data_IF_807374839574
#
_entry.id   IF_807374839574
#
_cell.length_a   1.000
_cell.length_b   1.000
_cell.length_c   1.000
_cell.angle_alpha   90.00
_cell.angle_beta   90.00
_cell.angle_gamma   90.00
#
_symmetry.space_group_name_H-M   'P 1'
#
loop_
_entity.id
_entity.type
_entity.pdbx_description
1 polymer ?
#
# COMPACT_ATOMS: atom_id res chain seq x y z
N UNK A 1 -26.79 -9.45 7.71
CA UNK A 1 -26.17 -8.78 6.42
C UNK A 1 -25.46 -7.70 7.09
N UNK A 2 -25.94 -6.62 7.77
CA UNK A 2 -24.65 -6.35 8.07
C UNK A 2 -23.73 -6.59 8.86
N UNK A 3 -23.14 -8.00 9.37
CA UNK A 3 -22.28 -8.42 10.04
C UNK A 3 -20.98 -8.85 9.22
N UNK A 4 -22.00 -9.18 7.92
CA UNK A 4 -21.30 -9.56 6.82
C UNK A 4 -20.83 -8.26 6.07
N UNK A 5 -20.98 -7.32 5.84
CA UNK A 5 -20.64 -6.41 5.40
C UNK A 5 -19.39 -5.80 6.13
N UNK A 6 -19.38 -5.68 7.45
CA UNK A 6 -17.88 -5.37 8.19
C UNK A 6 -16.88 -6.42 8.05
N UNK A 7 -17.29 -7.69 8.30
CA UNK A 7 -16.34 -8.65 7.74
C UNK A 7 -15.45 -8.17 6.36
N UNK A 8 -16.29 -7.92 5.30
CA UNK A 8 -15.69 -7.73 4.16
C UNK A 8 -15.08 -6.57 3.69
N UNK A 9 -15.67 -5.21 4.50
CA UNK A 9 -15.04 -4.14 4.68
C UNK A 9 -13.64 -4.03 5.36
N UNK A 10 -13.72 -5.03 7.04
CA UNK A 10 -12.54 -4.99 6.86
C UNK A 10 -11.67 -5.52 6.74
N UNK A 11 -11.47 -6.74 5.63
CA UNK A 11 -11.12 -7.56 5.06
C UNK A 11 -10.16 -6.40 3.32
N UNK A 12 -11.10 -5.70 3.16
CA UNK A 12 -10.97 -4.78 1.50
C UNK A 12 -10.02 -3.39 2.40
N UNK A 13 -10.47 -3.06 3.91
CA UNK A 13 -9.44 -2.12 4.75
C UNK A 13 -8.20 -2.71 4.96
N UNK A 14 -8.38 -4.17 5.75
CA UNK A 14 -6.82 -4.64 5.78
C UNK A 14 -5.63 -4.38 4.28
N UNK A 15 -5.80 -4.49 3.36
CA UNK A 15 -5.39 -4.47 1.99
C UNK A 15 -4.88 -2.77 1.70
N UNK A 16 -6.05 -2.23 1.87
CA UNK A 16 -5.65 -0.47 1.85
C UNK A 16 -4.75 0.15 3.00
N UNK A 17 -4.64 -0.75 4.26
CA UNK A 17 -3.66 -0.45 5.14
C UNK A 17 -2.06 -0.69 4.30
N UNK A 18 -2.03 -2.04 3.87
CA UNK A 18 -0.86 -2.32 3.30
C UNK A 18 -0.66 -1.25 2.50
N UNK A 19 -1.08 -0.91 1.23
CA UNK A 19 -0.44 0.27 0.51
C UNK A 19 -0.65 1.39 0.84
N UNK A 20 -1.35 1.86 2.21
CA UNK A 20 -1.25 3.05 2.71
C UNK A 20 0.35 3.05 3.45
N UNK A 21 0.73 1.80 4.23
CA UNK A 21 1.54 1.59 4.80
C UNK A 21 3.06 1.90 3.49
N UNK A 22 2.59 1.64 2.86
CA UNK A 22 4.09 1.58 1.64
C UNK A 22 4.36 3.08 1.05
N UNK A 23 2.99 3.74 0.58
CA UNK A 23 2.98 5.38 0.60
C UNK A 23 3.99 5.99 2.01
N UNK A 24 3.29 5.88 3.29
CA UNK A 24 3.78 6.31 4.51
C UNK A 24 5.37 6.11 4.38
N UNK A 25 5.75 4.69 4.51
CA UNK A 25 7.22 4.48 4.52
C UNK A 25 7.47 5.68 3.84
N UNK A 26 7.79 5.50 2.59
CA UNK A 26 8.38 6.77 1.52
C UNK A 26 8.20 8.12 1.66
N UNK A 27 7.06 8.21 1.41
CA UNK A 27 6.60 10.07 2.38
C UNK A 27 6.89 10.29 3.48
N UNK A 28 7.07 8.98 4.48
CA UNK A 28 7.43 9.60 6.01
C UNK A 28 8.78 9.22 6.19
N UNK A 29 9.99 8.76 5.42
CA UNK A 29 11.49 9.02 5.55
C UNK A 29 11.66 10.54 3.82
N UNK A 30 11.28 10.12 3.30
CA UNK A 30 12.00 11.13 1.79
C UNK A 30 11.25 12.43 1.92
N UNK A 31 9.72 12.29 2.62
CA UNK A 31 9.53 13.43 2.28
C UNK A 31 8.53 13.77 0.91
N UNK A 32 8.49 12.88 -0.17
CA UNK A 32 8.16 12.62 -1.24
C UNK A 32 7.27 11.63 -1.73
N UNK A 33 6.13 11.57 -2.30
CA UNK A 33 5.37 10.82 -2.74
C UNK A 33 5.95 9.80 -3.99
N UNK A 34 6.16 8.77 -3.46
CA UNK A 34 6.19 7.92 -5.07
C UNK A 34 4.73 7.32 -5.78
N UNK A 35 4.59 7.53 -6.72
CA UNK A 35 3.42 7.42 -7.30
C UNK A 35 3.35 6.15 -7.75
N UNK A 36 4.99 5.81 -8.18
CA UNK A 36 4.59 4.07 -9.17
C UNK A 36 4.42 2.59 -7.95
N UNK A 37 3.69 2.87 -6.56
CA UNK A 37 3.67 2.59 -5.64
C UNK A 37 2.33 1.92 -5.85
N UNK A 38 1.10 2.13 -6.54
CA UNK A 38 0.23 2.30 -7.20
C UNK A 38 0.53 0.34 -8.61
N UNK A 39 1.46 1.08 -9.04
CA UNK A 39 1.77 -0.02 -10.08
C UNK A 39 2.63 -1.42 -10.09
N UNK A 40 3.65 -0.56 -8.29
CA UNK A 40 4.34 -1.94 -7.63
C UNK A 40 3.04 -3.08 -6.69
N UNK A 41 2.20 -2.77 -6.70
CA UNK A 41 0.99 -3.27 -6.13
C UNK A 41 0.29 -4.04 -7.22
N UNK A 42 0.02 -3.01 -8.60
CA UNK A 42 -0.31 -4.26 -9.62
C UNK A 42 0.66 -5.11 -9.73
N UNK A 43 1.93 -4.93 -10.25
CA UNK A 43 3.11 -5.78 -10.83
C UNK A 43 2.82 -7.34 -9.56
N UNK A 44 2.91 -6.93 -8.10
CA UNK A 44 3.53 -7.76 -7.29
C UNK A 44 2.33 -8.55 -7.30
N UNK A 45 1.04 -8.26 -7.71
CA UNK A 45 -0.27 -9.29 -7.70
C UNK A 45 0.22 -9.85 -8.96
N UNK A 46 0.16 -9.50 -10.48
CA UNK A 46 0.89 -10.49 -11.23
C UNK A 46 1.94 -11.12 -11.16
N UNK A 47 2.84 -11.31 -10.54
CA UNK A 47 4.26 -11.99 -10.12
C UNK A 47 3.25 -13.06 -8.96
N UNK A 48 2.78 -12.57 -7.93
CA UNK A 48 2.06 -13.76 -7.21
C UNK A 48 0.62 -14.57 -8.04
N UNK A 49 0.38 -14.12 -9.17
CA UNK A 49 -0.75 -15.01 -9.56
C UNK A 49 0.48 -16.12 -10.68
N UNK A 50 1.46 -15.31 -11.15
CA UNK A 50 2.15 -16.19 -12.49
C UNK A 50 2.75 -17.45 -10.83
N UNK A 51 2.48 -17.03 -9.91
CA UNK A 51 3.51 -18.54 -9.05
C UNK A 51 2.05 -19.34 -8.89
N UNK A 52 0.97 -18.50 -8.71
CA UNK A 52 -0.41 -19.30 -8.77
C UNK A 52 -0.46 -20.52 -9.50
N UNK A 53 -0.36 -19.90 -10.54
CA UNK A 53 -0.48 -20.90 -12.05
C UNK A 53 0.79 -21.80 -12.11
N UNK A 54 1.69 -21.78 -11.64
CA UNK A 54 3.04 -22.47 -11.49
C UNK A 54 3.09 -23.73 -10.23
N UNK A 55 1.76 -23.47 -9.66
CA UNK A 55 1.02 -24.43 -9.11
C UNK A 55 1.83 -24.20 -7.66
N UNK A 56 2.54 -23.05 -7.14
CA UNK A 56 3.06 -22.86 -6.16
C UNK A 56 2.01 -23.07 -4.78
N UNK A 57 2.72 -22.84 -3.58
CA UNK A 57 1.78 -23.10 -2.60
C UNK A 57 1.88 -21.15 -2.32
N UNK A 58 0.50 -20.97 -1.74
CA UNK A 58 0.14 -19.36 -1.31
C UNK A 58 1.26 -18.57 -0.67
N UNK A 59 1.93 -18.97 0.04
CA UNK A 59 3.15 -18.49 1.11
C UNK A 59 4.12 -18.01 -0.26
N UNK A 60 4.59 -19.27 -0.97
CA UNK A 60 5.62 -18.91 -2.17
C UNK A 60 5.00 -18.03 -2.74
N UNK A 61 3.33 -17.94 -3.76
CA UNK A 61 3.05 -16.36 -4.24
C UNK A 61 3.10 -15.56 -3.65
N UNK A 62 3.03 -15.13 -2.14
CA UNK A 62 2.97 -14.06 -1.70
C UNK A 62 4.43 -13.71 -1.37
N UNK A 63 5.43 -14.71 -1.41
CA UNK A 63 6.30 -14.22 -1.42
C UNK A 63 7.29 -13.61 -2.54
N UNK A 64 6.62 -13.99 -3.91
CA UNK A 64 6.69 -13.87 -4.94
C UNK A 64 6.51 -12.71 -5.34
N UNK A 65 4.97 -12.43 -5.37
CA UNK A 65 5.08 -10.80 -5.46
C UNK A 65 5.19 -10.01 -4.83
N UNK A 66 6.22 -9.95 -3.20
CA UNK A 66 6.57 -9.24 -2.86
C UNK A 66 8.02 -8.64 -3.42
N UNK A 67 8.84 -10.10 -3.49
CA UNK A 67 10.06 -9.91 -3.84
C UNK A 67 10.34 -9.39 -5.63
N UNK A 68 9.02 -9.74 -6.07
CA UNK A 68 9.05 -8.99 -7.61
C UNK A 68 8.82 -7.56 -7.57
N UNK A 69 7.96 -7.09 -6.66
CA UNK A 69 7.70 -5.64 -6.76
C UNK A 69 8.58 -5.23 -5.42
N UNK A 70 9.52 -6.04 -4.60
CA UNK A 70 10.65 -4.87 -3.88
C UNK A 70 11.86 -4.67 -5.12
N UNK A 71 11.85 -5.44 -6.38
CA UNK A 71 13.09 -5.56 -7.11
C UNK A 71 12.69 -4.58 -8.14
N UNK A 72 11.65 -4.24 -8.61
CA UNK A 72 11.21 -3.02 -9.52
C UNK A 72 10.98 -1.94 -8.09
N UNK A 73 10.72 -1.67 -7.43
CA UNK A 73 10.93 -0.55 -6.49
C UNK A 73 12.55 -0.49 -6.42
N UNK A 74 13.55 -1.02 -6.32
CA UNK A 74 14.68 -0.95 -6.49
C UNK A 74 14.91 -0.47 -7.49
N UNK A 75 14.85 -0.82 -8.59
CA UNK A 75 14.92 -0.24 -10.35
C UNK A 75 14.52 1.16 -10.11
N UNK A 76 13.13 1.45 -9.61
CA UNK A 76 12.71 2.65 -9.60
C UNK A 76 13.56 3.53 -8.87
N UNK A 77 13.82 3.07 -7.49
CA UNK A 77 14.89 3.83 -6.84
C UNK A 77 16.31 4.35 -7.62
N UNK A 78 17.32 3.64 -8.33
CA UNK A 78 18.42 4.00 -8.87
C UNK A 78 17.91 4.92 -9.78
N UNK A 79 16.78 4.83 -10.78
CA UNK A 79 16.65 5.24 -12.33
C UNK A 79 15.76 6.59 -12.16
N UNK A 80 14.92 5.95 -11.08
CA UNK A 80 13.56 7.32 -11.06
C UNK A 80 13.50 8.36 -9.97
N UNK A 81 14.46 8.07 -8.91
CA UNK A 81 14.46 8.47 -7.85
C UNK A 81 15.94 9.42 -7.40
N UNK A 82 16.86 8.18 -7.65
CA UNK A 82 18.25 8.45 -7.10
C UNK A 82 18.52 9.55 -7.85
N UNK A 83 18.90 9.88 -8.82
CA UNK A 83 18.96 11.16 -9.85
C UNK A 83 18.90 12.37 -9.67
N UNK A 84 17.24 12.49 -8.99
CA UNK A 84 16.59 13.55 -9.06
C UNK A 84 16.58 13.56 -7.23
N UNK A 85 17.22 13.09 -6.24
CA UNK A 85 17.26 13.14 -4.92
C UNK A 85 17.35 14.65 -4.30
N UNK A 86 18.32 15.12 -5.07
CA UNK A 86 18.58 16.89 -4.56
C UNK A 86 17.82 17.20 -5.40
N UNK A 87 17.36 17.45 -6.05
CA UNK A 87 16.24 18.46 -7.18
C UNK A 87 14.77 18.79 -6.15
N UNK A 88 13.72 19.69 -6.22
CA UNK A 88 12.70 20.14 -5.68
C UNK A 88 11.58 19.01 -5.94
N UNK A 89 11.15 18.68 -4.75
CA UNK A 89 10.50 17.73 -4.41
C UNK A 89 9.75 17.12 -5.65
N UNK A 90 8.86 17.85 -6.36
CA UNK A 90 7.94 17.43 -7.68
C UNK A 90 8.91 16.79 -8.83
N UNK A 91 10.23 16.90 -8.74
CA UNK A 91 10.83 16.40 -9.99
C UNK A 91 10.64 14.84 -9.87
N UNK A 92 11.17 14.52 -8.70
CA UNK A 92 10.90 12.95 -8.37
C UNK A 92 9.58 12.47 -8.35
N UNK A 93 8.69 13.14 -8.20
CA UNK A 93 7.24 12.97 -7.84
C UNK A 93 6.88 12.69 -9.51
N UNK A 94 7.30 13.39 -10.33
CA UNK A 94 6.96 13.57 -11.84
C UNK A 94 7.62 11.96 -12.31
N UNK A 95 9.00 12.06 -12.26
CA UNK A 95 9.59 10.89 -12.47
C UNK A 95 9.33 9.88 -12.31
N UNK A 96 8.87 9.37 -10.62
CA UNK A 96 7.43 8.45 -10.13
C UNK A 96 6.27 7.90 -10.66
N UNK A 97 5.99 9.05 -11.99
CA UNK A 97 4.59 9.28 -11.99
C UNK A 97 5.29 8.06 -13.75
N UNK A 98 6.03 8.89 -14.21
CA UNK A 98 6.16 8.68 -15.24
C UNK A 98 6.82 7.03 -15.44
N UNK A 99 7.20 6.59 -14.36
CA UNK A 99 7.37 4.92 -14.10
C UNK A 99 6.14 4.06 -13.71
N UNK A 100 5.27 5.07 -13.19
CA UNK A 100 4.27 4.39 -13.25
C UNK A 100 2.94 4.14 -14.83
N UNK A 101 2.70 5.11 -15.82
CA UNK A 101 2.78 5.13 -16.65
C UNK A 101 3.42 3.64 -17.76
N UNK A 102 4.74 3.99 -17.75
CA UNK A 102 5.28 2.71 -17.93
C UNK A 102 5.10 1.08 -17.89
N UNK A 103 5.43 1.07 -16.50
CA UNK A 103 4.98 0.12 -15.70
C UNK A 103 3.63 -0.58 -16.17
N UNK A 104 2.76 0.29 -16.14
CA UNK A 104 1.21 0.15 -16.61
C UNK A 104 0.92 -0.59 -17.93
N UNK A 105 1.78 0.17 -18.62
CA UNK A 105 1.92 0.30 -20.19
C UNK A 105 2.36 -1.28 -20.80
N UNK A 106 3.62 -1.24 -19.71
CA UNK A 106 4.49 -2.79 -19.65
C UNK A 106 3.41 -3.92 -19.22
N UNK A 107 2.78 -3.27 -18.14
CA UNK A 107 2.10 -5.13 -18.00
C UNK A 107 1.23 -5.10 -18.95
N UNK A 108 0.09 -4.12 -19.41
CA UNK A 108 -1.02 -4.08 -20.51
C UNK A 108 0.22 -5.29 -21.55
N UNK A 109 1.10 -4.58 -22.03
CA UNK A 109 1.38 -5.42 -23.34
C UNK A 109 1.55 -7.01 -23.06
N UNK A 110 2.66 -7.69 -21.67
CA UNK A 110 2.87 -8.58 -21.37
C UNK A 110 1.70 -9.62 -20.98
N UNK A 111 1.33 -9.13 -20.25
CA UNK A 111 -1.07 -9.33 -20.00
C UNK A 111 -1.87 -9.37 -20.72
N UNK A 112 -2.21 -8.10 -21.04
CA UNK A 112 -3.45 -7.86 -22.18
C UNK A 112 -4.27 -7.02 -21.04
N UNK A 113 -5.26 -6.15 -21.62
CA UNK A 113 -5.77 -5.67 -21.16
C UNK A 113 -6.63 -5.94 -19.63
N UNK A 114 -7.61 -7.62 -20.73
CA UNK A 114 -8.44 -8.13 -19.81
C UNK A 114 -8.20 -8.61 -18.59
N UNK A 115 -9.72 -8.88 -17.91
CA UNK A 115 -9.23 -9.67 -15.84
C UNK A 115 -8.57 -11.09 -16.48
N UNK A 116 -7.27 -11.12 -15.28
CA UNK A 116 -6.90 -12.66 -15.36
C UNK A 116 -7.30 -12.50 -13.80
N UNK A 117 -7.89 -14.15 -14.60
CA UNK A 117 -8.85 -15.03 -13.59
C UNK A 117 -8.48 -15.89 -13.00
N UNK A 118 -8.68 -16.15 -11.19
CA UNK A 118 -7.66 -17.08 -10.55
C UNK A 118 -8.62 -18.61 -10.89
N UNK A 119 -7.75 -19.31 -11.07
CA UNK A 119 -8.59 -20.76 -10.73
C UNK A 119 -9.63 -21.20 -9.49
N UNK A 120 -10.58 -21.43 -9.91
CA UNK A 120 -11.72 -21.82 -8.69
C UNK A 120 -11.17 -22.87 -7.33
N UNK A 121 -10.43 -23.54 -7.73
CA UNK A 121 -10.18 -24.29 -6.76
C UNK A 121 -9.06 -23.73 -5.63
N UNK A 122 -8.76 -22.53 -5.89
CA UNK A 122 -8.04 -21.43 -4.83
C UNK A 122 -8.71 -21.21 -3.52
N UNK A 123 -10.27 -20.83 -3.99
CA UNK A 123 -11.09 -20.42 -3.37
C UNK A 123 -12.30 -21.01 -2.43
N UNK A 124 -12.37 -22.36 -2.66
CA UNK A 124 -13.40 -23.14 -2.24
C UNK A 124 -13.90 -23.14 -1.22
N UNK A 125 -13.12 -23.05 0.24
CA UNK A 125 -13.24 -23.04 1.29
C UNK A 125 -13.81 -22.40 1.42
N UNK A 126 -15.12 -22.42 2.65
CA UNK A 126 -16.27 -21.39 3.61
C UNK A 126 -17.02 -21.53 4.76
N UNK A 127 -16.48 -20.78 5.76
CA UNK A 127 -16.84 -21.64 7.35
C UNK A 127 -17.76 -20.29 7.76
N UNK A 128 -19.12 -21.11 7.79
CA UNK A 128 -20.30 -20.45 8.27
C UNK A 128 -20.83 -20.43 9.80
N UNK A 129 -20.50 -19.16 10.09
CA UNK A 129 -20.93 -18.79 11.75
C UNK A 129 -22.02 -18.35 12.02
N UNK A 130 -23.61 -19.15 11.95
CA UNK A 130 -24.27 -18.38 12.09
C UNK A 130 -25.08 -17.68 10.44
N UNK A 131 -24.85 -16.17 11.11
CA UNK A 131 -25.79 -15.48 9.91
C UNK A 131 -24.31 -14.97 8.94
N UNK A 132 -23.22 -15.48 9.64
CA UNK A 132 -22.06 -14.37 8.54
C UNK A 132 -21.39 -15.99 8.26
N UNK A 133 -21.13 -15.78 6.88
CA UNK A 133 -20.27 -16.93 6.06
C UNK A 133 -18.61 -16.23 5.60
N UNK A 134 -17.74 -16.39 6.05
CA UNK A 134 -16.36 -16.12 6.35
C UNK A 134 -15.53 -17.02 5.07
N UNK A 135 -15.27 -16.35 4.41
CA UNK A 135 -13.70 -17.44 3.15
C UNK A 135 -12.66 -17.48 4.17
N UNK A 136 -12.08 -18.62 3.47
CA UNK A 136 -10.79 -18.96 3.90
C UNK A 136 -9.71 -17.86 3.38
N UNK A 137 -10.32 -17.31 2.73
CA UNK A 137 -9.44 -16.30 2.14
C UNK A 137 -9.64 -14.74 2.61
N UNK A 138 -10.75 -14.47 3.26
CA UNK A 138 -10.77 -13.40 4.15
C UNK A 138 -9.69 -13.16 5.47
N UNK A 139 -10.06 -14.46 5.97
CA UNK A 139 -8.93 -14.89 7.17
C UNK A 139 -7.74 -14.98 6.37
N UNK A 140 -7.40 -15.33 5.74
CA UNK A 140 -5.42 -15.39 4.53
C UNK A 140 -5.27 -13.50 5.01
N UNK A 141 -6.06 -12.78 4.18
CA UNK A 141 -6.17 -11.65 3.65
C UNK A 141 -5.98 -10.82 5.10
N UNK A 142 -6.39 -11.33 6.43
CA UNK A 142 -6.60 -10.70 7.20
C UNK A 142 -5.48 -11.34 8.49
N UNK A 143 -5.18 -12.48 8.47
CA UNK A 143 -3.83 -12.70 9.30
C UNK A 143 -2.53 -12.34 8.18
N UNK A 144 -2.47 -12.51 6.89
CA UNK A 144 -1.15 -12.08 6.23
C UNK A 144 -0.99 -10.39 6.38
N UNK A 145 -2.26 -9.79 6.41
CA UNK A 145 -1.93 -8.43 6.35
C UNK A 145 -1.71 -8.13 7.88
N UNK A 146 -1.96 -8.63 9.01
CA UNK A 146 -0.92 -8.26 10.82
C UNK A 146 -0.23 -9.10 10.93
N UNK A 147 0.39 -9.69 10.18
CA UNK A 147 1.30 -10.25 10.02
C UNK A 147 2.72 -9.53 9.61
N UNK A 148 2.29 -8.83 8.35
CA UNK A 148 2.94 -8.11 7.75
C UNK A 148 3.15 -6.41 8.33
N UNK A 149 2.09 -5.99 8.80
CA UNK A 149 1.75 -5.08 9.79
C UNK A 149 2.97 -4.87 10.83
N UNK A 150 2.69 -6.39 11.52
CA UNK A 150 3.72 -6.44 12.60
C UNK A 150 5.01 -6.41 12.39
N UNK A 151 5.71 -7.43 11.18
CA UNK A 151 6.82 -7.41 10.52
C UNK A 151 7.69 -5.78 10.50
N UNK A 152 6.91 -5.21 9.53
CA UNK A 152 6.72 -3.68 9.32
C UNK A 152 7.21 -2.84 10.59
N UNK A 153 6.19 -3.00 11.74
CA UNK A 153 5.77 -2.36 12.87
C UNK A 153 7.52 -2.61 13.50
N UNK A 154 7.86 -4.46 13.67
CA UNK A 154 9.23 -4.33 14.13
C UNK A 154 10.30 -4.05 13.23
N UNK A 155 10.65 -3.98 12.24
CA UNK A 155 11.64 -3.64 11.48
C UNK A 155 11.72 -2.27 11.94
N UNK A 156 11.14 -1.30 11.31
CA UNK A 156 10.66 -0.09 11.87
C UNK A 156 11.15 0.62 13.09
N UNK A 157 10.59 -0.06 14.38
CA UNK A 157 10.62 0.30 16.06
C UNK A 157 11.51 -0.51 16.82
N UNK A 158 12.23 -1.44 15.85
CA UNK A 158 13.08 -2.18 16.86
C UNK A 158 14.34 -2.75 16.15
N UNK A 159 14.89 -2.62 14.90
CA UNK A 159 15.67 -2.85 14.03
C UNK A 159 16.91 -2.00 14.37
N UNK A 160 18.03 -1.98 14.08
CA UNK A 160 18.91 -1.03 13.91
C UNK A 160 18.39 0.14 12.24
N UNK A 161 18.01 -0.69 11.55
CA UNK A 161 17.79 -0.32 10.50
C UNK A 161 16.75 0.65 10.30
N UNK A 162 15.75 0.76 11.10
CA UNK A 162 14.47 1.34 11.90
C UNK A 162 14.68 2.33 11.98
N UNK A 163 16.37 2.33 12.91
CA UNK A 163 16.43 3.84 14.06
C UNK A 163 17.62 4.54 12.88
N UNK A 164 17.99 3.83 11.90
CA UNK A 164 18.96 4.90 11.02
C UNK A 164 17.85 5.09 9.64
N UNK A 165 16.56 4.66 9.54
CA UNK A 165 15.55 5.39 8.66
C UNK A 165 14.81 6.42 9.32
N UNK A 166 14.58 6.40 10.31
CA UNK A 166 14.06 7.69 11.05
C UNK A 166 15.07 8.34 11.71
N UNK A 167 16.43 8.62 11.88
CA UNK A 167 17.30 9.39 11.93
C UNK A 167 17.33 10.28 10.20
N UNK A 168 17.32 9.40 9.56
CA UNK A 168 17.08 10.55 7.97
C UNK A 168 15.60 10.84 8.01
N UNK A 169 14.81 10.76 8.27
CA UNK A 169 13.56 10.83 8.10
C UNK A 169 13.81 12.26 8.86
N UNK A 170 13.98 12.40 10.41
CA UNK A 170 14.20 13.76 10.93
C UNK A 170 15.31 14.65 10.47
N UNK A 171 16.34 14.71 10.16
CA UNK A 171 17.67 15.42 9.41
C UNK A 171 18.65 14.51 8.40
N UNK A 172 17.77 14.66 7.73
CA UNK A 172 19.16 13.63 6.55
C UNK A 172 20.67 14.51 6.37
N UNK A 173 20.82 15.12 6.29
CA UNK A 173 22.08 15.97 6.78
C UNK A 173 23.20 15.61 7.91
N UNK A 174 22.31 15.28 9.06
CA UNK A 174 22.70 15.66 10.54
C UNK A 174 23.21 13.59 10.24
N UNK A 175 22.15 12.95 9.94
CA UNK A 175 22.48 11.94 9.58
C UNK A 175 23.63 11.10 9.10
N UNK A 176 23.95 11.96 7.94
CA UNK A 176 25.19 11.54 7.24
C UNK A 176 26.31 12.00 7.63
N UNK A 177 26.34 13.10 8.53
CA UNK A 177 27.38 13.40 9.83
C UNK A 177 27.77 12.25 10.45
N UNK A 178 26.64 11.51 10.96
CA UNK A 178 26.92 10.52 11.74
C UNK A 178 27.19 8.74 11.25
N UNK A 179 27.40 9.55 9.99
CA UNK A 179 27.55 7.44 9.37
C UNK A 179 26.44 7.27 8.75
N UNK A 180 25.72 7.55 8.57
CA UNK A 180 24.43 7.09 8.25
C UNK A 180 24.13 6.93 6.23
N UNK A 181 24.50 6.04 5.71
CA UNK A 181 24.68 5.83 4.56
C UNK A 181 22.97 6.37 4.12
N UNK A 182 22.86 6.98 3.58
CA UNK A 182 21.53 7.88 3.23
C UNK A 182 20.69 7.13 1.78
N UNK A 183 21.86 6.91 1.14
CA UNK A 183 21.31 6.02 -0.41
C UNK A 183 21.16 4.62 -0.09
N UNK A 184 21.94 4.03 0.95
CA UNK A 184 21.39 2.68 0.42
C UNK A 184 20.20 2.29 1.69
N UNK A 185 19.88 3.24 2.81
CA UNK A 185 18.80 3.52 3.41
C UNK A 185 17.09 3.93 2.33
N UNK A 186 17.68 4.69 1.94
CA UNK A 186 16.78 4.99 0.61
C UNK A 186 16.03 4.10 -0.29
N UNK A 187 17.31 3.30 -0.86
CA UNK A 187 17.02 2.06 -1.51
C UNK A 187 16.17 1.02 -0.64
N UNK A 188 16.75 0.48 0.30
CA UNK A 188 15.99 -0.52 1.44
C UNK A 188 14.50 0.00 1.36
N UNK A 189 14.27 1.44 1.60
CA UNK A 189 13.08 1.78 1.76
C UNK A 189 12.09 1.59 0.78
N UNK A 190 12.16 2.17 -0.47
CA UNK A 190 11.74 1.69 -1.29
C UNK A 190 11.63 0.07 -1.94
N UNK A 191 12.45 -0.69 -1.32
CA UNK A 191 12.13 -2.35 -1.66
C UNK A 191 11.12 -2.24 -0.25
N UNK A 192 11.61 -2.23 1.02
CA UNK A 192 10.52 -2.50 1.78
C UNK A 192 9.11 -2.23 1.46
N UNK A 193 8.63 -0.66 0.64
CA UNK A 193 7.70 -0.18 0.54
C UNK A 193 7.08 -1.19 -1.12
N UNK A 194 7.86 -1.52 -2.23
CA UNK A 194 7.37 -2.26 -3.35
C UNK A 194 6.96 -4.16 -2.34
N UNK A 195 7.79 -4.47 -1.26
CA UNK A 195 7.38 -5.58 -0.65
C UNK A 195 5.99 -5.32 -0.55
N UNK A 196 5.67 -4.72 0.25
CA UNK A 196 4.33 -4.25 1.14
C UNK A 196 3.24 -3.97 0.52
N UNK A 197 3.70 -3.40 -1.27
CA UNK A 197 2.72 -2.79 -2.33
C UNK A 197 2.32 -4.26 -3.25
N UNK A 198 3.37 -5.12 -2.93
CA UNK A 198 3.47 -6.04 -3.85
C UNK A 198 2.38 -7.28 -2.94
N UNK A 199 2.59 -7.37 -1.84
CA UNK A 199 2.02 -8.40 -1.02
C UNK A 199 0.41 -7.82 -1.47
N UNK A 200 -0.28 -6.71 -1.05
CA UNK A 200 -1.70 -6.02 -0.92
C UNK A 200 -1.52 -6.38 -2.15
N UNK A 201 -0.81 -6.75 -3.57
CA UNK A 201 -1.28 -6.59 -4.63
C UNK A 201 -1.95 -8.18 -4.60
N UNK A 202 -1.00 -9.17 -4.43
CA UNK A 202 -1.33 -10.51 -4.29
C UNK A 202 -2.69 -10.85 -3.40
N UNK A 203 -2.82 -9.88 -1.97
CA UNK A 203 -4.15 -10.52 -1.76
C UNK A 203 -5.18 -9.81 -2.03
N UNK A 204 -5.27 -9.20 -2.88
CA UNK A 204 -6.44 -8.11 -3.18
C UNK A 204 -7.06 -8.94 -4.41
N UNK A 205 -5.98 -9.46 -5.50
CA UNK A 205 -5.70 -10.43 -6.80
C UNK A 205 -6.90 -11.52 -6.17
N UNK A 206 -6.26 -11.79 -5.13
CA UNK A 206 -7.29 -13.45 -4.22
C UNK A 206 -8.52 -13.24 -3.86
N UNK A 207 -8.94 -11.95 -3.09
CA UNK A 207 -10.21 -11.00 -2.86
C UNK A 207 -10.98 -11.25 -3.69
N UNK A 208 -10.93 -10.51 -5.20
CA UNK A 208 -11.43 -10.46 -6.17
C UNK A 208 -11.13 -11.40 -6.88
N UNK A 209 -10.56 -12.84 -6.91
CA UNK A 209 -10.47 -13.81 -7.85
C UNK A 209 -9.90 -13.34 -9.09
N UNK A 210 -9.31 -11.90 -9.66
CA UNK A 210 -9.09 -11.45 -10.86
C UNK A 210 -8.16 -10.10 -10.11
N UNK A 211 -7.34 -9.98 -11.35
CA UNK A 211 -6.21 -8.88 -11.51
C UNK A 211 -6.59 -8.15 -12.89
N UNK A 212 -6.23 -6.90 -12.77
CA UNK A 212 -6.75 -5.98 -14.17
C UNK A 212 -5.24 -5.01 -14.20
N UNK A 213 -4.41 -4.87 -15.33
CA UNK A 213 -3.73 -3.67 -15.32
C UNK A 213 -4.23 -2.69 -14.86
N UNK A 214 -5.18 -2.02 -14.72
CA UNK A 214 -5.62 -0.65 -13.95
C UNK A 214 -6.24 -0.75 -12.36
N UNK A 215 -6.11 -2.31 -12.02
CA UNK A 215 -5.81 -1.57 -10.81
C UNK A 215 -5.48 -0.70 -9.74
N UNK A 216 -4.05 -0.70 -10.31
CA UNK A 216 -3.27 0.12 -9.15
C UNK A 216 -3.32 1.68 -9.26
N UNK A 217 -4.35 2.35 -9.85
CA UNK A 217 -4.81 3.06 -10.23
C UNK A 217 -5.63 3.89 -9.04
N UNK A 218 -6.75 2.80 -9.70
CA UNK A 218 -8.21 2.79 -8.72
C UNK A 218 -7.22 2.73 -7.43
N UNK A 219 -6.96 1.60 -6.67
CA UNK A 219 -6.96 1.13 -5.46
C UNK A 219 -5.52 2.30 -4.83
N UNK A 220 -4.66 2.48 -5.83
CA UNK A 220 -3.74 3.00 -4.85
C UNK A 220 -3.92 4.52 -4.63
N UNK A 221 -5.45 5.09 -5.83
CA UNK A 221 -5.68 6.91 -5.06
C UNK A 221 -6.88 6.39 -3.81
N UNK A 222 -6.99 5.60 -3.58
CA UNK A 222 -7.52 5.33 -1.91
C UNK A 222 -6.91 4.80 -0.88
N UNK A 223 -5.71 4.45 -1.37
CA UNK A 223 -4.85 3.97 -0.55
C UNK A 223 -4.13 5.46 0.34
N UNK A 224 -3.53 6.21 -0.91
CA UNK A 224 -3.07 7.68 -0.75
C UNK A 224 -3.92 8.13 0.23
N UNK A 225 -5.95 8.16 0.09
CA UNK A 225 -6.88 8.63 0.58
C UNK A 225 -6.79 8.08 2.18
N UNK A 226 -6.09 6.70 2.14
CA UNK A 226 -6.15 6.36 4.00
C UNK A 226 -4.80 6.53 4.36
N UNK A 227 -3.94 7.22 3.77
CA UNK A 227 -2.32 7.35 3.98
C UNK A 227 -3.08 8.80 4.77
N UNK A 228 -3.16 9.59 4.21
CA UNK A 228 -3.77 10.82 3.94
C UNK A 228 -4.71 11.50 5.79
N UNK A 229 -5.53 10.56 5.11
CA UNK A 229 -6.43 10.25 6.94
C UNK A 229 -6.01 9.67 7.77
N UNK A 230 -5.10 8.88 7.44
CA UNK A 230 -4.40 7.82 8.68
C UNK A 230 -3.17 9.28 9.61
N UNK A 231 -3.00 9.71 8.87
CA UNK A 231 -1.68 10.83 8.80
C UNK A 231 -0.34 10.05 8.20
N UNK A 232 0.45 11.02 7.18
CA UNK A 232 1.38 10.70 6.32
C UNK A 232 2.84 10.02 7.19
N UNK A 233 2.99 10.43 8.31
CA UNK A 233 4.26 9.78 9.11
C UNK A 233 4.28 8.61 10.22
N UNK A 234 2.52 8.23 10.64
CA UNK A 234 2.51 7.38 12.02
C UNK A 234 1.68 6.08 11.19
N UNK A 235 2.57 4.64 11.28
CA UNK A 235 2.17 3.43 11.22
C UNK A 235 0.61 2.96 11.68
N UNK A 236 0.73 3.54 13.34
CA UNK A 236 -1.18 3.31 13.71
C UNK A 236 -1.96 4.24 13.33
N UNK A 237 -1.77 4.95 12.07
CA UNK A 237 -2.65 5.87 11.40
C UNK A 237 -3.53 5.36 10.33
N UNK A 238 -2.65 4.77 9.79
CA UNK A 238 -2.90 3.73 8.56
C UNK A 238 -3.85 2.76 8.68
N UNK A 239 -3.46 1.68 10.43
CA UNK A 239 -4.38 0.83 10.66
C UNK A 239 -5.47 1.27 11.10
N UNK A 240 -6.02 2.52 11.37
CA UNK A 240 -7.17 2.73 11.51
C UNK A 240 -7.94 2.98 10.32
N UNK A 241 -7.27 4.06 9.68
CA UNK A 241 -8.17 5.13 8.31
C UNK A 241 -8.57 3.38 7.88
N UNK A 242 -7.20 2.53 7.59
CA UNK A 242 -7.83 1.37 6.07
C UNK A 242 -9.29 1.06 6.74
N UNK A 243 -9.23 0.39 7.47
CA UNK A 243 -10.63 -0.42 8.18
C UNK A 243 -11.68 0.33 8.20
N UNK A 244 -11.63 1.61 8.73
CA UNK A 244 -12.57 3.28 7.97
C UNK A 244 -13.23 3.19 7.31
N UNK A 245 -12.11 3.53 5.98
CA UNK A 245 -12.62 3.63 4.55
C UNK A 245 -13.14 2.46 4.23
N UNK A 246 -12.26 1.23 3.81
CA UNK A 246 -12.96 0.09 3.82
C UNK A 246 -13.79 -0.50 4.43
N UNK A 247 -14.46 -0.33 5.41
CA UNK A 247 -15.73 -0.43 6.25
C UNK A 247 -16.90 0.62 5.30
N UNK A 248 -16.39 1.81 5.32
CA UNK A 248 -17.80 2.85 4.68
C UNK A 248 -17.53 2.75 2.61
N UNK A 249 -16.71 2.43 2.68
CA UNK A 249 -16.68 1.78 0.74
C UNK A 249 -17.87 0.00 0.93
N UNK A 250 -17.23 -0.34 1.94
CA UNK A 250 -18.25 -1.96 1.31
C UNK A 250 -19.88 -1.70 1.82
N UNK A 251 -20.15 -0.60 3.00
CA UNK A 251 -21.74 -0.04 3.12
C UNK A 251 -21.78 0.88 2.19
N UNK A 252 -21.17 1.24 1.56
CA UNK A 252 -21.79 2.52 1.13
C UNK A 252 -22.07 1.67 -0.80
N UNK A 253 -21.45 0.39 -1.14
CA UNK A 253 -21.73 -0.48 -1.75
C UNK A 253 -22.91 -0.89 -1.44
N UNK A 254 -23.48 -1.42 -0.71
CA UNK A 254 -24.37 -2.61 -0.24
C UNK A 254 -25.45 -1.51 0.27
N UNK A 255 -26.08 -0.37 0.63
CA UNK A 255 -27.13 -0.27 0.90
C UNK A 255 -26.79 1.27 -0.05
N UNK A 256 -25.89 2.59 -0.76
CA UNK A 256 -26.23 2.96 -1.45
C UNK A 256 -26.00 3.22 -3.22
N UNK A 257 -25.34 1.55 -3.42
CA UNK A 257 -25.24 1.76 -4.68
C UNK A 257 -23.71 1.57 -4.99
N UNK A 258 -23.42 1.26 -6.41
CA UNK A 258 -21.85 0.96 -6.78
C UNK A 258 -21.52 2.58 -6.90
N UNK A 259 -22.19 2.93 -7.59
CA UNK A 259 -21.95 4.78 -8.36
C UNK A 259 -21.50 5.45 -7.10
N UNK A 260 -21.96 5.59 -6.17
CA UNK A 260 -21.40 6.01 -4.96
C UNK A 260 -20.46 6.32 -4.34
N UNK A 261 -19.95 5.02 -4.66
CA UNK A 261 -19.02 4.16 -3.38
C UNK A 261 -17.60 5.72 -3.54
N UNK A 262 -17.21 5.72 -4.87
CA UNK A 262 -15.79 6.67 -4.63
C UNK A 262 -16.32 8.05 -4.10
N UNK A 263 -17.28 8.30 -4.29
CA UNK A 263 -18.01 9.68 -3.56
C UNK A 263 -18.00 9.88 -2.28
N UNK A 264 -18.36 8.53 -1.17
CA UNK A 264 -18.09 8.85 -0.34
C UNK A 264 -16.60 8.29 0.44
N UNK A 265 -16.18 7.73 -0.66
CA UNK A 265 -14.73 7.50 0.15
C UNK A 265 -14.00 8.80 0.24
N UNK A 266 -13.73 9.55 -0.96
CA UNK A 266 -13.05 10.72 -1.13
C UNK A 266 -13.68 11.91 -0.30
N UNK A 267 -15.26 12.22 -0.39
CA UNK A 267 -15.83 12.77 0.65
C UNK A 267 -15.28 12.83 1.88
N UNK A 268 -15.27 11.43 2.68
CA UNK A 268 -15.18 11.54 4.11
C UNK A 268 -13.66 11.67 4.27
N UNK A 269 -12.78 11.37 3.39
CA UNK A 269 -10.95 12.06 3.14
C UNK A 269 -11.04 13.29 3.37
N UNK A 270 -12.08 13.95 2.42
CA UNK A 270 -12.06 15.47 2.81
C UNK A 270 -12.66 16.35 3.82
N UNK A 271 -13.89 15.33 4.00
CA UNK A 271 -14.63 16.09 5.29
C UNK A 271 -13.31 15.53 6.67
N UNK A 272 -12.75 14.52 6.76
CA UNK A 272 -11.58 14.16 7.93
C UNK A 272 -10.20 15.37 7.96
N UNK A 273 -9.96 16.04 6.42
CA UNK A 273 -8.72 16.87 5.96
C UNK A 273 -9.42 18.45 7.00
N UNK A 274 -10.47 18.39 6.40
CA UNK A 274 -11.73 19.89 6.94
C UNK A 274 -11.36 19.81 8.83
N UNK A 275 -11.56 18.96 9.16
CA UNK A 275 -11.84 18.95 10.51
C UNK A 275 -10.44 18.70 11.43
N UNK A 276 -9.71 17.60 10.83
CA UNK A 276 -8.48 17.52 11.35
C UNK A 276 -7.31 17.43 9.71
N UNK A 277 -6.60 18.34 9.71
CA UNK A 277 -5.53 18.34 8.50
C UNK A 277 -4.31 17.83 8.70
N UNK A 278 -4.17 17.35 10.07
CA UNK A 278 -3.19 16.54 10.50
C UNK A 278 -3.48 14.71 10.04
N UNK A 279 -4.58 14.57 9.57
CA UNK A 279 -5.13 13.35 9.64
C UNK A 279 -5.39 12.91 10.98
N UNK A 280 -6.29 11.69 11.25
CA UNK A 280 -6.46 11.14 12.60
C UNK A 280 -6.06 11.29 13.64
N UNK A 281 -4.64 10.78 13.60
CA UNK A 281 -2.84 10.61 14.10
C UNK A 281 -2.56 11.44 14.04
N UNK A 282 -2.37 12.65 13.48
CA UNK A 282 -1.28 13.95 13.11
C UNK A 282 -1.36 14.37 14.59
N UNK A 283 0.35 14.71 14.87
CA UNK A 283 0.50 15.25 16.14
C UNK A 283 0.91 16.50 15.92
N UNK A 284 0.42 17.44 16.73
CA UNK A 284 0.62 18.64 16.40
C UNK A 284 1.76 19.39 16.72
N UNK A 285 3.14 19.01 16.72
CA UNK A 285 4.29 18.71 16.69
C UNK A 285 5.01 19.54 15.29
N UNK A 286 5.00 19.23 14.56
CA UNK A 286 5.51 19.79 13.11
C UNK A 286 5.41 20.98 12.62
N UNK A 287 4.82 22.13 12.84
CA UNK A 287 5.31 23.25 12.80
C UNK A 287 5.91 24.58 13.86
N UNK A 288 7.38 24.26 13.70
CA UNK A 288 8.07 25.34 14.67
C UNK A 288 9.02 25.21 14.13
N UNK A 289 9.38 24.54 12.47
CA UNK A 289 10.62 25.62 11.62
C UNK A 289 10.96 26.92 11.64
N UNK A 290 12.06 27.81 11.84
CA UNK A 290 11.92 29.10 11.72
C UNK A 290 11.54 29.32 10.30
N UNK A 291 10.54 30.50 10.48
CA UNK A 291 10.72 31.24 8.98
C UNK A 291 11.72 32.15 9.23
N UNK A 292 12.65 31.70 8.51
CA UNK A 292 13.63 32.98 7.80
C UNK A 292 13.74 32.63 6.60
#
# INVERSE_FOLDING_TARGET
MLLQQLVNGLTLGAVYTLIALSFSLVMGILGVLNLAIAELFMLGGYFGFAAILAKLPLPVALLAGMAGAALVAAVIEKIGYQPFRDAPVVTPMLSTLGFSIILQNVATNLWGSDPLQLPDEVLAARFTFGPVSVSAMQLVVLGATVILVALLAFVVQRTSMGRALRAIAENRDVARLLGVSAGRLTLVAFMLSGALAGAAGVLIGLHYAAITPYVGVEIGLKAIAVMVVGGTKRIWGALIAGPLIGVAEVMTTAYGGSQIRDFVVYGLMIAILLLRPQGLLGGARAEQGPRV
#
